data_IF_099798768578
#
_entry.id   IF_099798768578
#
_cell.length_a   1.000
_cell.length_b   1.000
_cell.length_c   1.000
_cell.angle_alpha   90.00
_cell.angle_beta   90.00
_cell.angle_gamma   90.00
#
_symmetry.space_group_name_H-M   'P 1'
#
loop_
_entity.id
_entity.type
_entity.pdbx_description
1 polymer ?
#
# COMPACT_ATOMS: atom_id res chain seq x y z
N UNK A 1 -4.73 -3.37 20.16
CA UNK A 1 -4.55 -2.68 18.70
C UNK A 1 -5.75 -3.78 17.81
N UNK A 2 -6.41 -2.74 17.38
CA UNK A 2 -7.34 -3.92 16.40
C UNK A 2 -6.80 -4.12 14.83
N UNK A 3 -6.59 -5.19 14.31
CA UNK A 3 -5.92 -6.12 13.47
C UNK A 3 -6.00 -5.32 12.21
N UNK A 4 -7.15 -4.55 12.01
CA UNK A 4 -7.02 -3.25 10.83
C UNK A 4 -5.82 -2.31 10.47
N UNK A 5 -5.33 -1.92 12.06
CA UNK A 5 -4.63 -1.12 12.20
C UNK A 5 -2.93 -1.79 11.80
N UNK A 6 -2.71 -2.55 12.66
CA UNK A 6 -1.81 -3.20 12.18
C UNK A 6 -1.42 -3.72 10.72
N UNK A 7 -2.70 -4.42 9.82
CA UNK A 7 -2.48 -4.73 8.50
C UNK A 7 -2.28 -3.01 8.08
N UNK A 8 -2.98 -2.09 8.29
CA UNK A 8 -2.63 -0.74 7.42
C UNK A 8 -1.07 -0.17 7.29
N UNK A 9 -0.39 -0.25 8.80
CA UNK A 9 0.71 0.29 8.89
C UNK A 9 1.84 -1.60 8.60
N UNK A 10 1.15 -2.34 7.92
CA UNK A 10 2.39 -3.27 7.50
C UNK A 10 2.29 -2.82 6.11
N UNK A 11 0.93 -2.52 5.78
CA UNK A 11 1.11 -1.84 4.01
C UNK A 11 1.95 -0.74 3.54
N UNK A 12 1.80 0.49 4.17
CA UNK A 12 2.46 1.24 4.19
C UNK A 12 4.01 1.33 4.35
N UNK A 13 4.36 0.31 4.90
CA UNK A 13 6.08 -0.01 5.25
C UNK A 13 6.26 -0.56 4.31
N UNK A 14 5.42 -1.71 3.14
CA UNK A 14 6.29 -2.16 2.02
C UNK A 14 5.70 -1.15 0.95
N UNK A 15 4.90 -0.33 0.70
CA UNK A 15 4.37 0.51 0.41
C UNK A 15 5.62 2.15 -0.06
N UNK A 16 6.23 2.30 1.38
CA UNK A 16 7.37 3.12 1.64
C UNK A 16 8.60 2.49 1.03
N UNK A 17 8.81 0.99 1.25
CA UNK A 17 10.24 0.17 0.55
C UNK A 17 9.93 0.67 -1.14
N UNK A 18 9.26 0.08 -1.71
CA UNK A 18 8.85 0.40 -2.81
C UNK A 18 9.03 1.99 -3.65
N UNK A 19 8.55 2.80 -3.23
CA UNK A 19 8.48 3.93 -3.11
C UNK A 19 10.03 4.32 -3.36
N UNK A 20 10.37 4.07 -2.51
CA UNK A 20 12.08 4.62 -1.96
C UNK A 20 13.23 4.17 -3.04
N UNK A 21 12.82 2.86 -3.26
CA UNK A 21 13.90 2.29 -4.41
C UNK A 21 13.61 2.66 -6.06
N UNK A 22 12.09 2.39 -6.54
CA UNK A 22 11.41 2.57 -7.58
C UNK A 22 10.70 3.93 -8.03
N UNK A 23 10.62 4.64 -7.18
CA UNK A 23 10.33 5.94 -7.07
C UNK A 23 8.40 6.15 -6.69
N UNK A 24 7.84 6.92 -6.44
CA UNK A 24 6.61 6.98 -5.82
C UNK A 24 5.30 6.88 -7.28
N UNK A 25 5.72 6.37 -8.22
CA UNK A 25 5.25 6.63 -9.98
C UNK A 25 4.73 5.24 -9.68
N UNK A 26 5.88 3.85 -9.13
CA UNK A 26 5.69 2.55 -9.82
C UNK A 26 4.45 1.82 -8.70
N UNK A 27 4.08 2.75 -7.74
CA UNK A 27 3.74 2.27 -6.69
C UNK A 27 2.04 2.38 -6.89
N UNK A 28 1.26 1.44 -7.16
CA UNK A 28 0.20 1.17 -7.97
C UNK A 28 -0.59 0.23 -6.45
N UNK A 29 -1.43 0.13 -6.80
CA UNK A 29 -2.63 -0.61 -5.58
C UNK A 29 -2.47 -2.08 -6.48
N UNK A 30 -2.03 -2.50 -7.52
CA UNK A 30 -1.78 -3.96 -8.02
C UNK A 30 -0.52 -4.89 -7.89
N UNK A 31 0.20 -3.77 -7.53
CA UNK A 31 2.16 -4.02 -6.87
C UNK A 31 2.10 -4.85 -5.87
N UNK A 32 1.80 -3.47 -5.17
CA UNK A 32 1.38 -3.40 -3.43
C UNK A 32 0.18 -4.29 -3.03
N UNK A 33 -0.34 -4.52 -3.74
CA UNK A 33 -1.07 -6.01 -3.19
C UNK A 33 -0.46 -7.33 -3.39
N UNK A 34 0.23 -7.36 -4.82
CA UNK A 34 1.25 -8.58 -4.84
C UNK A 34 2.20 -8.84 -3.74
N UNK A 35 2.64 -7.91 -3.50
CA UNK A 35 3.71 -7.70 -2.76
C UNK A 35 3.57 -8.22 -1.34
N UNK A 36 2.18 -7.31 -0.78
CA UNK A 36 1.54 -7.51 0.55
C UNK A 36 0.91 -8.86 0.44
N UNK A 37 1.12 -9.76 -0.26
CA UNK A 37 0.41 -11.18 -0.49
C UNK A 37 -1.33 -11.41 -0.27
N UNK A 38 -1.85 -9.78 -0.70
CA UNK A 38 -3.24 -9.63 -0.46
C UNK A 38 -3.94 -9.41 -1.98
N UNK A 39 -5.24 -9.45 -2.16
CA UNK A 39 -5.83 -9.08 -3.06
C UNK A 39 -5.84 -7.75 -3.55
N UNK A 40 -6.13 -7.26 -4.98
CA UNK A 40 -6.23 -6.24 -5.15
C UNK A 40 -7.65 -5.39 -4.94
N UNK A 41 -8.71 -6.11 -4.60
CA UNK A 41 -9.66 -5.43 -4.12
C UNK A 41 -9.55 -5.57 -2.35
N UNK A 42 -8.95 -6.26 -1.70
CA UNK A 42 -8.58 -6.10 0.06
C UNK A 42 -7.80 -5.11 -0.03
N UNK A 43 -6.44 -4.73 -0.48
CA UNK A 43 -5.83 -3.09 -0.55
C UNK A 43 -6.42 -2.30 -1.13
N UNK A 44 -7.29 -2.26 -2.34
CA UNK A 44 -8.09 -1.11 -2.35
C UNK A 44 -9.03 -0.57 -1.24
N UNK A 45 -9.16 -1.38 -0.48
CA UNK A 45 -10.49 -1.37 0.70
C UNK A 45 -9.70 -0.42 1.40
N UNK A 46 -8.30 -0.11 1.88
CA UNK A 46 -7.63 0.50 2.68
C UNK A 46 -7.65 1.90 2.16
N UNK A 47 -7.30 2.38 0.71
CA UNK A 47 -6.38 3.54 0.21
C UNK A 47 -8.20 3.90 -1.02
N UNK A 48 -9.01 3.33 -1.22
CA UNK A 48 -9.39 4.09 -2.26
C UNK A 48 -9.36 4.37 -3.68
N UNK A 49 -8.35 4.57 -3.55
CA UNK A 49 -7.02 4.88 -5.11
C UNK A 49 -5.53 4.81 -5.20
N UNK A 50 -5.43 4.92 -6.35
CA UNK A 50 -4.18 5.08 -6.52
C UNK A 50 -3.01 6.75 -5.83
N UNK A 51 -3.53 7.62 -5.95
CA UNK A 51 -3.27 8.60 -5.27
C UNK A 51 -3.43 8.59 -3.50
N UNK A 52 -4.73 8.42 -3.43
CA UNK A 52 -4.42 7.96 -2.10
C UNK A 52 -3.17 6.81 -1.52
N UNK A 53 -3.35 6.33 -1.93
CA UNK A 53 -1.77 5.59 -1.98
C UNK A 53 -1.01 6.03 -1.55
N UNK A 54 -0.16 6.71 -2.63
CA UNK A 54 0.45 7.49 -2.76
C UNK A 54 0.84 9.00 -1.54
N UNK A 55 0.02 9.46 -1.20
CA UNK A 55 -0.11 10.44 -0.59
C UNK A 55 -0.47 10.09 1.12
N UNK A 56 -0.97 8.81 0.98
CA UNK A 56 -0.62 8.17 2.90
C UNK A 56 0.84 7.65 2.85
N UNK A 57 2.32 7.47 1.57
CA UNK A 57 3.52 7.29 1.71
C UNK A 57 4.51 8.43 2.23
N UNK A 58 3.82 9.37 1.60
CA UNK A 58 4.30 10.75 2.42
C UNK A 58 4.06 11.16 3.36
#
# INVERSE_FOLDING_TARGET
>A
MKKGKVTKEFILQRAFEIASEDGLESLTIGELAKQCGMSKSGLFAHFNSKLNLQLSVL
#
